data_IF_742096677398
#
_entry.id   IF_742096677398
#
_cell.length_a   1.000
_cell.length_b   1.000
_cell.length_c   1.000
_cell.angle_alpha   90.00
_cell.angle_beta   90.00
_cell.angle_gamma   90.00
#
_symmetry.space_group_name_H-M   'P 1'
#
loop_
_entity.id
_entity.type
_entity.pdbx_description
1 polymer ?
#
# COMPACT_ATOMS: atom_id res chain seq x y z
N UNK A 1 9.54 -10.71 0.89
CA UNK A 1 8.35 -10.27 1.95
C UNK A 1 7.13 -11.38 1.34
N UNK A 2 6.11 -10.87 2.16
CA UNK A 2 5.13 -11.12 1.56
C UNK A 2 4.59 -11.15 -0.15
N UNK A 3 4.68 -9.97 -0.29
CA UNK A 3 4.35 -9.83 -2.08
C UNK A 3 5.46 -11.07 -3.19
N UNK A 4 6.67 -10.94 -2.36
CA UNK A 4 7.59 -11.62 -2.95
C UNK A 4 7.33 -13.39 -2.94
N UNK A 5 7.01 -13.36 -1.54
CA UNK A 5 6.36 -15.06 -1.61
C UNK A 5 5.33 -15.28 -1.91
N UNK A 6 4.45 -14.16 -3.18
CA UNK A 6 2.81 -14.66 -2.96
C UNK A 6 1.70 -14.57 -1.93
N UNK A 7 1.85 -14.48 -0.94
CA UNK A 7 0.98 -14.56 -0.03
C UNK A 7 -0.03 -13.54 -0.25
N UNK A 8 0.33 -12.54 -0.27
CA UNK A 8 -0.34 -11.36 -0.96
C UNK A 8 -0.66 -10.86 -2.11
N UNK A 9 -1.54 -10.60 -2.61
CA UNK A 9 -1.23 -9.73 -4.39
C UNK A 9 -0.39 -8.45 -4.32
N UNK A 10 -0.47 -7.93 -5.73
CA UNK A 10 0.68 -6.69 -5.65
C UNK A 10 -0.43 -5.46 -5.69
N UNK A 11 -0.14 -4.83 -4.34
CA UNK A 11 -1.30 -3.74 -3.45
C UNK A 11 0.05 -3.00 -3.16
N UNK A 12 -0.21 -1.53 -3.77
CA UNK A 12 0.79 -0.34 -3.49
C UNK A 12 1.26 0.06 -1.69
N UNK A 13 2.03 -0.02 -1.54
CA UNK A 13 2.32 0.85 -0.48
C UNK A 13 2.28 2.19 -0.10
N UNK A 14 1.91 2.85 0.23
CA UNK A 14 1.97 4.28 0.45
C UNK A 14 2.52 5.06 1.58
N UNK A 15 3.68 5.89 1.50
CA UNK A 15 3.90 5.89 3.04
C UNK A 15 3.81 7.49 3.31
N UNK A 16 3.38 7.79 4.13
CA UNK A 16 3.19 9.42 4.27
C UNK A 16 4.73 10.22 5.13
N UNK A 17 4.47 11.60 4.17
CA UNK A 17 5.91 12.38 4.72
C UNK A 17 6.89 11.96 3.75
N UNK A 18 6.96 12.51 2.91
CA UNK A 18 9.11 12.59 1.94
C UNK A 18 9.87 12.63 2.77
N UNK A 19 10.43 13.54 3.82
CA UNK A 19 11.48 13.91 4.35
C UNK A 19 11.59 13.38 4.80
N UNK A 20 10.46 12.21 6.09
CA UNK A 20 11.13 11.13 7.19
C UNK A 20 11.18 9.65 5.98
N UNK A 21 10.77 9.60 5.08
CA UNK A 21 11.25 8.30 4.40
C UNK A 21 12.23 8.34 3.16
N UNK A 22 12.65 9.50 2.45
CA UNK A 22 13.84 9.81 2.04
C UNK A 22 15.00 9.24 2.02
N UNK A 23 15.17 9.00 3.58
CA UNK A 23 16.64 8.25 3.99
C UNK A 23 16.77 7.11 3.41
N UNK A 24 15.30 6.29 3.76
CA UNK A 24 15.05 4.60 3.53
C UNK A 24 14.94 4.72 2.33
N UNK A 25 14.46 5.30 1.40
CA UNK A 25 14.12 5.29 0.05
C UNK A 25 15.50 5.20 -0.42
N UNK A 26 16.50 6.74 -0.46
CA UNK A 26 17.90 6.25 -0.64
C UNK A 26 18.55 4.86 -0.55
N UNK A 27 18.60 4.57 0.54
CA UNK A 27 18.74 2.95 0.91
C UNK A 27 18.56 1.85 0.50
N UNK A 28 16.86 1.51 0.08
CA UNK A 28 16.40 0.63 -0.69
C UNK A 28 16.92 0.68 -2.14
N UNK A 29 17.12 1.79 -2.68
CA UNK A 29 17.23 1.68 -4.16
C UNK A 29 19.01 1.59 -4.06
N UNK A 30 19.69 2.31 -3.58
CA UNK A 30 21.16 2.54 -3.45
C UNK A 30 21.86 0.86 -3.56
N UNK A 31 21.22 0.58 -2.14
CA UNK A 31 22.36 -0.80 -1.53
C UNK A 31 21.37 -1.83 -1.45
N UNK A 32 20.13 -2.07 -1.29
CA UNK A 32 19.40 -3.34 -1.39
C UNK A 32 19.12 -3.48 -2.66
N UNK A 33 18.85 -2.61 -3.92
CA UNK A 33 18.57 -3.36 -5.27
C UNK A 33 19.73 -3.85 -5.48
N UNK A 34 20.86 -2.92 -5.24
CA UNK A 34 22.29 -3.10 -6.01
C UNK A 34 22.69 -4.24 -5.30
N UNK A 35 22.63 -4.88 -4.14
CA UNK A 35 23.18 -5.90 -4.01
C UNK A 35 22.25 -7.06 -3.93
N UNK A 36 20.84 -6.95 -4.63
CA UNK A 36 20.20 -8.12 -5.16
C UNK A 36 19.33 -8.75 -3.68
N UNK A 37 19.00 -7.42 -2.67
CA UNK A 37 18.27 -8.09 -1.73
C UNK A 37 16.54 -8.07 -1.76
N UNK A 38 15.96 -6.55 -2.53
CA UNK A 38 15.11 -6.57 -3.25
C UNK A 38 15.02 -6.45 -4.87
N UNK A 39 13.88 -6.94 -5.26
CA UNK A 39 14.30 -7.10 -6.79
C UNK A 39 13.48 -5.25 -6.89
N UNK A 40 13.89 -4.97 -8.37
CA UNK A 40 13.97 -3.74 -8.98
C UNK A 40 12.50 -3.33 -8.86
N UNK A 41 11.50 -4.09 -9.30
CA UNK A 41 10.30 -4.33 -9.31
C UNK A 41 9.26 -3.71 -7.90
N UNK A 42 10.00 -4.77 -6.73
CA UNK A 42 9.47 -4.50 -5.32
C UNK A 42 9.37 -3.21 -4.76
N UNK A 43 10.79 -2.40 -5.39
CA UNK A 43 11.11 -1.20 -4.84
C UNK A 43 10.04 0.22 -5.87
N UNK A 44 9.38 -0.10 -6.72
CA UNK A 44 8.79 0.87 -7.74
C UNK A 44 7.33 0.56 -6.89
N UNK A 45 7.22 -0.29 -5.84
CA UNK A 45 5.80 -0.27 -5.43
C UNK A 45 5.47 -0.05 -4.21
N UNK A 46 6.55 0.93 -3.98
CA UNK A 46 6.34 2.21 -2.44
C UNK A 46 6.17 3.15 -3.49
N UNK A 47 4.87 4.05 -2.91
CA UNK A 47 4.99 5.57 -3.41
C UNK A 47 5.10 6.02 -1.82
N UNK A 48 5.46 7.15 -2.40
CA UNK A 48 5.64 8.67 -0.80
C UNK A 48 4.89 9.78 -1.20
N UNK A 49 4.06 10.65 -0.40
CA UNK A 49 3.92 11.22 -0.75
C UNK A 49 2.77 12.23 1.00
N UNK A 50 3.07 13.86 0.37
CA UNK A 50 2.25 14.80 1.40
C UNK A 50 1.11 14.77 1.25
N UNK A 51 0.68 14.27 0.06
CA UNK A 51 -0.75 14.63 0.04
C UNK A 51 -1.83 13.52 0.33
N UNK A 52 -3.00 13.94 1.32
CA UNK A 52 -4.32 12.62 1.64
C UNK A 52 -4.57 12.29 0.30
N UNK A 53 -5.08 13.33 -0.80
CA UNK A 53 -5.52 12.79 -1.61
C UNK A 53 -5.31 12.24 -2.62
N UNK A 54 -3.49 12.40 -3.01
CA UNK A 54 -3.20 11.52 -4.12
C UNK A 54 -3.08 10.02 -3.45
N UNK A 55 -2.96 10.03 -1.64
CA UNK A 55 -2.44 8.89 -1.24
C UNK A 55 -3.97 7.62 -1.61
N UNK A 56 -5.47 8.84 -1.47
CA UNK A 56 -6.57 7.97 -1.66
C UNK A 56 -6.55 7.58 -2.94
N UNK A 57 -6.52 8.70 -3.56
CA UNK A 57 -6.79 8.13 -4.96
C UNK A 57 -5.68 6.39 -5.49
N UNK A 58 -4.35 6.79 -4.86
CA UNK A 58 -3.42 5.32 -5.23
C UNK A 58 -4.29 4.28 -4.60
N UNK A 59 -4.30 4.02 -4.04
CA UNK A 59 -5.25 3.11 -2.96
C UNK A 59 -6.80 2.69 -3.50
N UNK A 60 -7.83 3.79 -3.79
CA UNK A 60 -8.62 3.82 -4.46
C UNK A 60 -8.49 2.91 -5.91
N UNK A 61 -7.67 3.27 -6.85
CA UNK A 61 -7.46 2.82 -8.35
C UNK A 61 -6.77 1.64 -7.56
N UNK A 62 -6.24 1.03 -7.44
CA UNK A 62 -5.75 -0.18 -7.15
C UNK A 62 -6.67 -1.47 -6.37
N UNK A 63 -7.40 -0.97 -4.79
CA UNK A 63 -8.32 -1.47 -4.48
C UNK A 63 -9.41 -1.76 -5.10
N UNK A 64 -9.97 -0.48 -6.36
CA UNK A 64 -11.24 -0.78 -6.96
C UNK A 64 -10.84 -1.49 -8.27
N UNK A 65 -10.23 -0.57 -8.64
CA UNK A 65 -9.69 -1.23 -10.20
C UNK A 65 -8.96 -2.73 -10.28
N UNK A 66 -8.06 -2.92 -9.87
CA UNK A 66 -7.03 -3.88 -9.58
C UNK A 66 -7.77 -5.10 -8.97
N UNK A 67 -8.51 -5.04 -7.99
CA UNK A 67 -9.00 -6.16 -6.79
C UNK A 67 -10.81 -6.12 -6.94
N UNK A 68 -11.22 -5.33 -7.74
CA UNK A 68 -12.54 -5.37 -8.12
C UNK A 68 -13.28 -4.97 -6.29
N UNK A 69 -12.41 -4.16 -5.73
CA UNK A 69 -12.73 -4.24 -4.14
C UNK A 69 -14.30 -3.18 -4.51
N UNK A 70 -15.34 -3.26 -3.76
CA UNK A 70 -16.89 -2.06 -3.72
C UNK A 70 -16.75 -1.63 -2.09
N UNK A 71 -16.67 -0.48 -1.98
CA UNK A 71 -17.19 -0.40 -0.83
C UNK A 71 -18.39 -1.12 -0.08
N UNK A 72 -18.23 -1.49 1.11
CA UNK A 72 -19.51 -2.30 1.19
C UNK A 72 -20.50 -1.81 1.98
N UNK A 73 -21.55 -2.39 1.70
CA UNK A 73 -23.04 -1.76 2.45
C UNK A 73 -22.63 -1.64 3.92
N UNK A 74 -23.07 -0.70 4.03
CA UNK A 74 -23.05 -0.27 5.63
C UNK A 74 -23.50 -1.23 6.22
N UNK A 75 -22.70 -1.52 7.57
CA UNK A 75 -22.86 -2.93 8.44
C UNK A 75 -24.18 -2.73 8.99
N UNK A 76 -25.25 -3.09 8.69
CA UNK A 76 -27.01 -3.16 9.38
C UNK A 76 -26.70 -3.61 10.60
N UNK A 77 -26.81 -2.54 11.60
CA UNK A 77 -26.51 -2.82 12.91
C UNK A 77 -28.13 -3.56 13.17
N UNK A 78 -27.79 -4.82 13.88
CA UNK A 78 -28.58 -6.26 14.32
C UNK A 78 -28.74 -5.76 15.97
N UNK A 79 -30.02 -5.47 16.04
CA UNK A 79 -30.45 -4.98 17.30
C UNK A 79 -30.30 -5.98 18.47
N UNK A 80 -30.46 -7.53 17.66
CA UNK A 80 -29.99 -8.84 18.90
C UNK A 80 -28.55 -9.40 19.30
N UNK A 81 -27.67 -8.46 17.98
CA UNK A 81 -26.29 -8.83 18.36
C UNK A 81 -25.53 -7.64 19.87
N UNK A 82 -26.65 -6.81 20.44
CA UNK A 82 -25.95 -5.92 21.42
C UNK A 82 -25.81 -4.73 21.03
N UNK A 83 -25.39 -4.64 19.67
CA UNK A 83 -24.92 -3.26 18.84
C UNK A 83 -25.92 -2.14 19.75
N UNK A 84 -25.65 -1.18 21.03
CA UNK A 84 -25.87 -0.29 21.52
C UNK A 84 -25.33 0.91 20.33
#
# INVERSE_FOLDING_TARGET
TLIQTGKIQDFPLVLMGKAFWEPMLLFIRSTLVSVGTIGPGDAARIVVTDSVEEAVELVRGAGVEKFGLRYGAPIRRRWWLGER
#
